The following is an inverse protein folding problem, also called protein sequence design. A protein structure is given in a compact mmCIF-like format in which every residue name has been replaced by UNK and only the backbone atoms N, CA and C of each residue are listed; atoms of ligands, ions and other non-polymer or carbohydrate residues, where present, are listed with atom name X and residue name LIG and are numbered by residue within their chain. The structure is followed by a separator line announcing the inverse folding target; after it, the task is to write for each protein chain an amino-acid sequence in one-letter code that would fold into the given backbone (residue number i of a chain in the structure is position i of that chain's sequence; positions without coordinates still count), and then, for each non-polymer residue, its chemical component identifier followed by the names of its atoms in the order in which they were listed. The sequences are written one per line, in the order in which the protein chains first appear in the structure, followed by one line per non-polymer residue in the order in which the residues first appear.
data_IF_307056331878
#
_entry.id   IF_307056331878
#
_cell.length_a   1.000
_cell.length_b   1.000
_cell.length_c   1.000
_cell.angle_alpha   90.00
_cell.angle_beta   90.00
_cell.angle_gamma   90.00
#
_symmetry.space_group_name_H-M   'P 1'
#
loop_
_entity.id
_entity.type
_entity.pdbx_description
1 polymer ?
#
# COMPACT_ATOMS: atom_id res chain seq x y z
N UNK A 1 5.97 -14.96 11.28
CA UNK A 1 5.30 -14.31 12.75
C UNK A 1 6.35 -13.87 13.40
N UNK A 2 6.05 -12.44 13.67
CA UNK A 2 7.21 -11.54 14.46
C UNK A 2 7.27 -11.56 15.85
N UNK A 3 8.70 -11.43 16.01
CA UNK A 3 8.98 -11.64 17.56
C UNK A 3 8.24 -10.47 18.51
N UNK A 4 7.92 -9.09 17.71
CA UNK A 4 7.10 -8.47 18.26
C UNK A 4 5.57 -8.66 18.46
N UNK A 5 4.72 -8.76 19.03
CA UNK A 5 3.98 -8.53 19.86
C UNK A 5 3.20 -7.27 18.86
N UNK A 6 3.63 -6.36 19.02
CA UNK A 6 2.94 -4.87 18.60
C UNK A 6 2.86 -5.16 17.18
N UNK A 7 3.92 -6.21 16.34
CA UNK A 7 3.89 -6.03 14.91
C UNK A 7 2.76 -6.98 14.41
N UNK A 8 2.86 -7.91 15.03
CA UNK A 8 1.80 -9.09 15.03
C UNK A 8 0.86 -8.26 14.84
N UNK A 9 -0.11 -7.33 16.14
CA UNK A 9 -1.32 -6.61 16.29
C UNK A 9 -1.42 -5.72 14.95
N UNK A 10 -0.24 -4.76 14.63
CA UNK A 10 -0.26 -4.23 13.34
C UNK A 10 -0.57 -4.78 12.09
N UNK A 11 -0.04 -6.27 11.80
CA UNK A 11 0.06 -7.19 10.33
C UNK A 11 -1.94 -7.39 10.43
N UNK A 12 -1.94 -7.81 12.00
CA UNK A 12 -3.42 -8.00 11.81
C UNK A 12 -4.15 -6.98 11.49
N UNK A 13 -4.40 -5.33 12.00
CA UNK A 13 -4.68 -4.30 11.99
C UNK A 13 -5.00 -3.95 9.93
N UNK A 14 -3.64 -4.52 9.52
CA UNK A 14 -3.57 -4.22 7.85
C UNK A 14 -4.39 -4.86 7.32
N UNK A 15 -4.14 -6.41 7.62
CA UNK A 15 -4.84 -7.56 6.95
C UNK A 15 -6.66 -7.24 6.98
N UNK A 16 -7.12 -6.90 7.99
CA UNK A 16 -8.50 -6.48 8.53
C UNK A 16 -8.89 -5.61 7.85
N UNK A 17 -8.33 -3.99 7.33
CA UNK A 17 -8.14 -2.62 6.85
C UNK A 17 -8.65 -3.00 5.09
N UNK A 18 -7.77 -4.13 4.89
CA UNK A 18 -7.38 -4.48 3.24
C UNK A 18 -7.72 -5.95 2.71
N UNK A 19 -8.72 -6.33 2.89
CA UNK A 19 -9.04 -7.46 3.02
C UNK A 19 -9.08 -8.01 1.45
N UNK A 20 -8.29 -9.22 0.93
CA UNK A 20 -7.79 -9.47 -0.51
C UNK A 20 -6.90 -8.85 -0.63
N UNK A 21 -5.93 -8.24 -0.62
CA UNK A 21 -5.11 -7.21 -1.14
C UNK A 21 -3.88 -8.60 -0.78
N UNK A 22 -3.51 -9.88 -0.81
CA UNK A 22 -2.56 -10.84 -0.94
C UNK A 22 -1.32 -10.03 -1.16
N UNK A 23 -0.84 -9.68 -2.44
CA UNK A 23 0.66 -8.52 -2.81
C UNK A 23 0.76 -7.54 -1.75
N UNK A 24 -0.26 -6.68 -1.49
CA UNK A 24 0.25 -5.61 -0.30
C UNK A 24 0.67 -6.31 0.82
N UNK A 25 -0.24 -7.18 1.48
CA UNK A 25 0.16 -8.20 2.58
C UNK A 25 1.35 -8.67 3.11
N UNK A 26 2.07 -8.68 1.77
CA UNK A 26 3.26 -9.96 1.63
C UNK A 26 4.26 -8.91 1.52
N UNK A 27 4.01 -7.44 1.14
CA UNK A 27 5.37 -6.59 0.96
C UNK A 27 5.40 -6.02 2.07
N UNK A 28 3.96 -5.65 3.26
CA UNK A 28 4.20 -4.67 4.07
C UNK A 28 4.93 -6.07 5.08
N UNK A 29 4.54 -7.06 4.97
CA UNK A 29 5.02 -8.24 5.94
C UNK A 29 6.79 -8.31 5.83
N UNK A 30 7.03 -8.39 4.58
CA UNK A 30 9.12 -8.88 4.45
C UNK A 30 9.30 -7.03 4.83
N UNK A 31 9.01 -6.41 4.63
CA UNK A 31 9.38 -4.81 5.06
C UNK A 31 9.34 -4.90 6.87
N UNK A 32 8.40 -5.62 7.00
CA UNK A 32 8.74 -4.91 8.77
C UNK A 32 9.36 -6.00 9.78
N UNK A 33 9.32 -7.36 9.00
CA UNK A 33 10.29 -8.42 9.28
C UNK A 33 11.64 -7.87 8.90
N UNK A 34 12.26 -7.35 8.05
CA UNK A 34 13.91 -6.82 7.99
C UNK A 34 13.59 -5.41 9.04
N UNK A 35 13.12 -4.42 9.55
CA UNK A 35 13.05 -3.53 10.30
C UNK A 35 12.80 -3.78 11.50
N UNK A 36 12.17 -4.68 12.16
CA UNK A 36 12.06 -5.29 13.05
C UNK A 36 13.41 -5.19 14.36
N UNK A 37 14.40 -5.68 13.96
CA UNK A 37 15.92 -5.02 14.84
C UNK A 37 15.87 -3.73 15.27
N UNK A 38 15.70 -2.46 14.39
CA UNK A 38 15.88 -1.11 14.33
C UNK A 38 14.44 -0.94 15.04
N UNK A 39 13.46 -1.23 15.26
CA UNK A 39 12.48 -1.36 16.09
C UNK A 39 12.36 -1.28 17.61
N UNK A 40 13.34 -2.55 17.50
CA UNK A 40 13.99 -3.06 19.05
C UNK A 40 14.94 -2.28 19.71
N UNK A 41 15.52 -1.35 18.84
CA UNK A 41 16.52 -0.74 19.41
C UNK A 41 16.40 1.16 19.56
N UNK A 42 15.11 1.22 18.57
CA UNK A 42 14.20 2.40 18.97
C UNK A 42 13.52 2.99 18.83
N UNK A 43 12.51 2.06 20.27
CA UNK A 43 11.34 2.21 20.55
C UNK A 43 10.10 3.15 20.05
N UNK A 44 11.19 4.28 19.84
CA UNK A 44 10.43 6.06 19.79
C UNK A 44 9.84 5.69 18.24
N UNK A 45 9.71 5.03 17.33
CA UNK A 45 9.66 5.23 16.23
C UNK A 45 8.04 4.29 16.61
N UNK A 46 7.90 3.33 17.58
CA UNK A 46 6.36 2.71 17.41
C UNK A 46 5.54 3.35 18.90
N UNK A 47 5.91 4.57 20.01
CA UNK A 47 5.49 5.50 20.26
C UNK A 47 4.79 6.40 19.70
N UNK A 48 5.81 6.78 18.96
CA UNK A 48 5.20 8.03 17.69
C UNK A 48 4.30 7.81 16.98
N UNK A 49 4.09 6.66 16.97
CA UNK A 49 3.15 6.03 15.52
C UNK A 49 3.63 6.00 14.39
N UNK A 50 4.62 6.26 13.94
CA UNK A 50 5.57 5.91 12.72
C UNK A 50 5.29 4.62 12.07
N UNK A 51 5.24 3.61 12.09
CA UNK A 51 5.16 2.37 11.60
C UNK A 51 3.78 1.75 11.39
N UNK A 52 2.94 2.31 12.25
CA UNK A 52 1.18 2.28 11.60
C UNK A 52 1.21 3.61 10.83
N UNK A 53 1.40 4.63 10.41
CA UNK A 53 1.44 6.02 9.83
C UNK A 53 2.60 5.11 8.09
N UNK A 54 3.54 4.18 8.03
CA UNK A 54 4.18 3.53 7.17
C UNK A 54 3.52 2.86 6.27
N UNK A 55 2.36 1.98 6.95
CA UNK A 55 1.57 1.29 5.97
C UNK A 55 0.32 1.41 5.91
N UNK A 56 0.15 2.87 5.91
CA UNK A 56 -0.89 3.51 5.22
C UNK A 56 -0.72 4.31 4.40
N UNK A 57 -1.30 4.61 3.36
CA UNK A 57 -1.02 5.32 2.34
C UNK A 57 -1.81 6.92 2.62
N UNK A 58 -1.31 7.94 2.07
CA UNK A 58 -1.21 9.28 2.27
C UNK A 58 -2.52 9.24 1.74
N UNK A 59 -2.64 9.01 0.59
CA UNK A 59 -3.94 9.42 -0.30
C UNK A 59 -3.98 7.88 -1.41
N UNK A 60 -5.35 7.29 -1.36
CA UNK A 60 -5.96 6.74 -2.36
C UNK A 60 -6.90 7.44 -3.58
N UNK A 61 -6.66 7.41 -4.85
CA UNK A 61 -7.36 7.77 -5.86
C UNK A 61 -7.54 6.59 -6.63
N UNK A 62 -9.18 6.62 -7.02
CA UNK A 62 -9.69 5.56 -7.87
C UNK A 62 -10.76 6.47 -8.58
N UNK A 63 -10.61 5.88 -9.86
CA UNK A 63 -11.38 7.04 -11.06
C UNK A 63 -11.81 6.16 -12.34
N UNK A 64 -12.70 6.69 -12.79
CA UNK A 64 -13.11 5.77 -14.36
C UNK A 64 -12.70 6.52 -15.20
N UNK A 65 -12.04 5.56 -16.69
CA UNK A 65 -11.76 6.07 -17.43
C UNK A 65 -12.48 5.87 -18.84
N UNK A 66 -13.31 6.29 -19.26
CA UNK A 66 -14.37 6.24 -20.19
C UNK A 66 -13.27 7.15 -21.18
N UNK A 67 -13.08 5.54 -22.22
CA UNK A 67 -12.61 5.76 -24.00
C UNK A 67 -13.68 5.03 -25.10
N UNK A 68 -13.36 5.86 -25.96
CA UNK A 68 -13.87 5.06 -27.10
C UNK A 68 -12.91 4.36 -28.56
N UNK A 69 -13.53 3.24 -28.49
CA UNK A 69 -12.85 2.56 -29.57
C UNK A 69 -12.71 2.54 -30.98
N UNK A 70 -12.08 2.48 -31.81
CA UNK A 70 -12.09 2.76 -32.90
C UNK A 70 -13.77 2.05 -33.80
N UNK A 71 -14.40 1.10 -33.30
CA UNK A 71 -15.41 0.48 -34.15
C UNK A 71 -16.81 2.08 -33.08
N UNK A 72 -16.51 2.65 -32.44
CA UNK A 72 -17.48 3.87 -32.09
C UNK A 72 -18.18 3.11 -30.54
N UNK A 73 -18.02 1.97 -29.90
CA UNK A 73 -17.78 1.37 -28.89
C UNK A 73 -17.60 2.00 -27.78
N UNK A 74 -17.98 2.69 -26.64
CA UNK A 74 -17.61 2.86 -25.37
C UNK A 74 -17.23 1.66 -24.39
N UNK A 75 -15.76 1.85 -24.22
CA UNK A 75 -15.03 1.14 -23.08
C UNK A 75 -14.78 1.76 -21.58
N UNK A 76 -14.91 1.52 -20.86
CA UNK A 76 -14.95 2.00 -19.20
C UNK A 76 -13.54 0.83 -18.73
N UNK A 77 -12.65 1.44 -18.39
CA UNK A 77 -11.44 1.18 -17.45
C UNK A 77 -11.19 1.89 -16.24
N UNK A 78 -11.00 1.45 -15.16
CA UNK A 78 -10.51 1.90 -13.78
C UNK A 78 -9.11 2.66 -13.85
N UNK A 79 -8.87 3.93 -13.07
CA UNK A 79 -7.61 4.20 -12.99
C UNK A 79 -7.24 4.15 -11.88
N UNK A 80 -6.24 4.42 -10.98
CA UNK A 80 -5.57 4.26 -9.77
C UNK A 80 -4.44 5.09 -9.57
N UNK A 81 -4.33 5.51 -8.56
CA UNK A 81 -2.46 6.89 -8.18
C UNK A 81 -2.89 6.70 -6.67
N UNK A 82 -1.88 5.16 -5.76
CA UNK A 82 -1.81 6.16 -4.85
C UNK A 82 -0.33 6.72 -4.51
N UNK A 83 -0.33 7.29 -3.44
CA UNK A 83 0.42 8.62 -3.11
C UNK A 83 0.86 8.16 -1.50
N UNK A 84 1.87 7.30 -1.41
CA UNK A 84 1.67 6.41 -0.14
C UNK A 84 2.54 7.30 0.86
N UNK A 85 3.46 8.06 0.52
CA UNK A 85 4.57 9.28 1.46
C UNK A 85 5.30 10.10 1.27
N UNK A 86 5.40 10.70 1.53
CA UNK A 86 5.73 12.09 1.04
C UNK A 86 6.81 13.09 2.19
N UNK A 87 7.51 12.01 3.08
CA UNK A 87 8.01 12.39 3.91
C UNK A 87 9.62 13.46 3.60
N UNK A 88 10.06 12.93 2.30
CA UNK A 88 11.20 13.35 2.09
C UNK A 88 10.67 13.88 0.67
N UNK A 89 10.18 14.25 0.17
CA UNK A 89 9.66 15.13 -1.26
C UNK A 89 8.17 15.20 -1.71
N UNK A 90 8.05 14.80 -3.11
CA UNK A 90 6.90 14.75 -3.90
C UNK A 90 7.33 13.21 -4.50
N UNK A 91 5.63 12.76 -4.26
CA UNK A 91 5.21 11.30 -4.72
C UNK A 91 5.64 11.41 -5.82
N UNK A 92 6.76 10.15 -5.94
CA UNK A 92 7.41 9.14 -6.98
C UNK A 92 7.25 7.74 -7.11
N UNK A 93 6.65 7.72 -8.92
CA UNK A 93 6.20 5.65 -8.77
C UNK A 93 5.68 6.29 -10.13
N UNK A 94 5.95 4.85 -11.14
CA UNK A 94 5.62 5.15 -12.51
C UNK A 94 3.94 5.02 -12.56
N UNK A 95 3.47 4.34 -14.18
CA UNK A 95 2.00 4.00 -14.44
C UNK A 95 2.28 2.49 -14.84
N UNK A 96 1.07 1.78 -14.73
CA UNK A 96 1.42 0.45 -15.55
C UNK A 96 -0.46 0.26 -15.86
N UNK A 97 -0.23 0.12 -17.16
CA UNK A 97 -1.23 -0.11 -18.16
C UNK A 97 -1.29 -1.53 -18.32
N UNK A 98 -2.26 -2.52 -17.49
CA UNK A 98 -2.19 -4.06 -17.98
C UNK A 98 -3.31 -4.78 -16.79
N UNK A 99 -4.04 -5.60 -17.89
CA UNK A 99 -5.29 -6.42 -16.81
C UNK A 99 -5.18 -6.75 -15.57
N UNK A 100 -4.33 -7.21 -15.62
CA UNK A 100 -4.11 -7.46 -14.01
C UNK A 100 -4.06 -6.50 -12.72
N UNK A 101 -4.06 -4.65 -12.98
CA UNK A 101 -3.49 -4.63 -11.94
C UNK A 101 -5.16 -4.07 -11.25
N UNK A 102 -5.06 -4.15 -10.20
CA UNK A 102 -5.65 -3.39 -9.18
C UNK A 102 -5.20 -2.95 -8.26
N UNK A 103 -5.42 -2.55 -6.89
CA UNK A 103 -5.51 -1.92 -5.48
C UNK A 103 -4.28 -2.40 -4.82
N UNK A 104 -4.53 -4.03 -4.72
CA UNK A 104 -3.59 -4.83 -4.00
C UNK A 104 -1.76 -4.73 -4.82
N UNK A 105 -1.90 -5.01 -6.15
CA UNK A 105 -0.54 -4.35 -6.78
C UNK A 105 -0.05 -2.94 -7.21
N UNK A 106 -0.76 -1.99 -6.59
CA UNK A 106 -0.81 -0.74 -7.19
C UNK A 106 -0.55 -0.17 -5.14
N UNK A 107 -0.61 -0.70 -4.40
CA UNK A 107 -0.83 -0.85 -3.24
C UNK A 107 1.44 -1.07 -2.90
#
# INVERSE_FOLDING_TARGET
MFKSQYLNDLMETVIKRNPGESEFHQTVREVLESIEPVLEQSPEYITSGVVERMVEPERIIKFRVPWVADDGKVMVNRGFRIQFNSAIGPYKGGLRFHPSVNESIIK
#
